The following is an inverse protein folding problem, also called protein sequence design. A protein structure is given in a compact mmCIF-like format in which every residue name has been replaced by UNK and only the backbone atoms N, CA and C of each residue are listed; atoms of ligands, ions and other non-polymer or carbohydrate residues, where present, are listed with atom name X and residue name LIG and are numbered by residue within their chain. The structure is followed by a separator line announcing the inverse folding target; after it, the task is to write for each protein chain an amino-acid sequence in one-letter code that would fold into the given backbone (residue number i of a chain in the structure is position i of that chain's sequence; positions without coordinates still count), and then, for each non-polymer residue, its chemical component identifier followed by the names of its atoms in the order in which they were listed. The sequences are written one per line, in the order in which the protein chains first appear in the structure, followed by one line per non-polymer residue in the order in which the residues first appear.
data_IF_411567663701
#
_entry.id   IF_411567663701
#
_cell.length_a   1.000
_cell.length_b   1.000
_cell.length_c   1.000
_cell.angle_alpha   90.00
_cell.angle_beta   90.00
_cell.angle_gamma   90.00
#
_symmetry.space_group_name_H-M   'P 1'
#
loop_
_entity.id
_entity.type
_entity.pdbx_description
1 polymer ?
#
# COMPACT_ATOMS: atom_id res chain seq x y z
N UNK A 1 5.12 -8.81 23.87
CA UNK A 1 5.55 -8.78 22.45
C UNK A 1 6.25 -10.07 22.00
N UNK A 2 5.46 -10.66 20.61
CA UNK A 2 5.07 -11.41 20.02
C UNK A 2 7.08 -11.58 19.19
N UNK A 3 7.85 -13.06 19.37
CA UNK A 3 9.09 -12.81 18.07
C UNK A 3 8.66 -12.83 17.10
N UNK A 4 9.37 -12.09 16.04
CA UNK A 4 9.69 -11.79 14.79
C UNK A 4 10.92 -13.29 14.30
N UNK A 5 10.75 -13.69 13.41
CA UNK A 5 11.83 -15.04 12.80
C UNK A 5 11.68 -14.47 11.23
N UNK A 6 12.65 -15.45 10.65
CA UNK A 6 12.96 -15.27 8.97
C UNK A 6 12.78 -13.84 8.09
N UNK A 7 13.17 -12.69 8.94
CA UNK A 7 13.05 -11.53 8.52
C UNK A 7 13.46 -11.76 7.10
N UNK A 8 13.19 -11.14 6.10
CA UNK A 8 13.83 -10.83 5.14
C UNK A 8 13.43 -9.26 4.58
N UNK A 9 14.28 -8.81 3.64
CA UNK A 9 13.57 -7.51 2.34
C UNK A 9 13.45 -8.20 1.31
N UNK A 10 12.73 -8.18 0.85
CA UNK A 10 12.68 -8.23 -0.60
C UNK A 10 12.22 -6.77 -1.34
N UNK A 11 13.18 -7.28 -2.34
CA UNK A 11 13.79 -5.89 -3.20
C UNK A 11 12.91 -5.87 -4.52
N UNK A 12 12.66 -4.78 -5.34
CA UNK A 12 12.19 -5.19 -7.01
C UNK A 12 12.85 -4.42 -7.62
N UNK A 13 13.12 -4.97 -9.34
CA UNK A 13 14.03 -4.25 -10.08
C UNK A 13 13.47 -2.95 -10.42
N UNK A 14 14.52 -1.76 -10.69
CA UNK A 14 13.80 -0.50 -11.26
C UNK A 14 12.88 0.27 -10.15
N UNK A 15 13.27 -0.35 -9.02
CA UNK A 15 12.32 0.39 -7.52
C UNK A 15 13.33 0.16 -6.37
N UNK A 16 12.77 1.70 -5.95
CA UNK A 16 14.05 2.05 -4.40
C UNK A 16 12.86 1.62 -3.65
N UNK A 17 11.75 1.36 -3.39
CA UNK A 17 10.79 0.60 -2.35
C UNK A 17 10.76 -0.82 -2.72
N UNK A 18 10.36 -1.69 -1.52
CA UNK A 18 10.84 -2.65 -1.10
C UNK A 18 9.79 -2.84 -0.12
N UNK A 19 9.80 -4.54 -0.04
CA UNK A 19 8.95 -5.28 1.18
C UNK A 19 9.64 -5.86 2.05
N UNK A 20 9.14 -6.27 3.70
CA UNK A 20 9.88 -7.16 4.57
C UNK A 20 8.64 -8.31 4.79
N UNK A 21 8.83 -9.32 4.71
CA UNK A 21 8.55 -10.33 4.90
C UNK A 21 9.16 -10.88 6.74
N UNK A 22 7.96 -11.33 7.03
CA UNK A 22 8.94 -12.49 8.43
C UNK A 22 7.71 -13.01 9.51
N UNK A 23 7.52 -14.00 10.08
CA UNK A 23 6.69 -14.65 10.73
C UNK A 23 6.86 -14.49 12.04
N UNK A 24 5.54 -14.03 12.64
CA UNK A 24 5.19 -13.77 14.15
C UNK A 24 4.84 -15.10 14.73
N UNK A 25 5.63 -15.64 15.48
CA UNK A 25 5.53 -16.69 16.40
C UNK A 25 4.01 -16.08 17.68
N UNK A 26 3.34 -16.83 17.81
CA UNK A 26 1.71 -16.42 18.64
C UNK A 26 1.68 -17.54 19.68
N UNK A 27 2.48 -17.78 20.56
CA UNK A 27 2.45 -19.43 21.29
C UNK A 27 2.83 -20.43 20.46
N UNK A 28 1.93 -21.27 20.31
CA UNK A 28 1.26 -22.43 19.48
C UNK A 28 1.39 -21.72 17.99
N UNK A 29 0.77 -20.84 17.70
CA UNK A 29 0.66 -20.53 16.44
C UNK A 29 1.37 -19.52 15.60
N UNK A 30 1.49 -19.21 14.30
CA UNK A 30 2.28 -18.24 13.40
C UNK A 30 1.71 -17.94 12.64
N UNK A 31 1.91 -16.39 12.23
CA UNK A 31 1.44 -15.69 11.28
C UNK A 31 2.64 -15.07 10.40
N UNK A 32 2.42 -15.21 9.13
CA UNK A 32 3.08 -14.74 8.35
C UNK A 32 2.76 -13.13 7.91
N UNK A 33 3.80 -12.03 8.39
CA UNK A 33 3.63 -10.93 7.56
C UNK A 33 4.43 -10.35 6.43
N UNK A 34 3.38 -9.95 6.07
CA UNK A 34 4.00 -9.12 4.40
C UNK A 34 3.97 -7.64 4.83
N UNK A 35 4.96 -6.55 5.30
CA UNK A 35 4.81 -5.16 5.32
C UNK A 35 5.75 -4.26 4.01
N UNK A 36 4.89 -3.40 3.29
CA UNK A 36 5.09 -3.06 1.75
C UNK A 36 5.21 -1.12 2.26
N UNK A 37 5.90 -1.08 1.13
CA UNK A 37 5.99 0.08 0.56
C UNK A 37 6.30 -0.06 -0.62
N UNK A 38 4.72 0.22 -1.69
CA UNK A 38 5.24 -0.22 -2.83
C UNK A 38 5.59 0.74 -3.88
N UNK A 39 5.78 0.97 -5.31
CA UNK A 39 6.00 2.10 -5.88
C UNK A 39 5.51 2.97 -6.26
N UNK A 40 5.75 4.45 -5.46
CA UNK A 40 5.90 5.59 -5.66
C UNK A 40 4.52 5.97 -6.54
N UNK A 41 3.56 6.91 -6.82
CA UNK A 41 2.76 7.66 -7.90
C UNK A 41 3.93 8.89 -8.68
N UNK A 42 5.15 9.18 -7.87
CA UNK A 42 5.84 10.17 -7.79
C UNK A 42 5.28 11.28 -8.27
N UNK A 43 3.66 12.05 -8.35
CA UNK A 43 3.44 13.12 -8.55
C UNK A 43 3.18 14.04 -7.80
N UNK A 44 3.79 13.82 -6.29
CA UNK A 44 4.33 14.47 -5.13
C UNK A 44 5.51 15.46 -5.54
N UNK A 45 6.50 14.31 -5.66
CA UNK A 45 7.80 14.98 -6.27
C UNK A 45 7.95 15.61 -7.56
N UNK A 46 6.73 15.37 -8.46
CA UNK A 46 6.47 15.81 -9.65
C UNK A 46 6.12 16.96 -10.09
N UNK A 47 4.74 17.19 -9.06
CA UNK A 47 4.10 18.58 -8.80
C UNK A 47 4.74 20.07 -9.34
N UNK A 48 4.91 20.14 -8.60
CA UNK A 48 5.96 21.73 -8.70
C UNK A 48 6.60 21.37 -10.08
N UNK A 49 6.99 20.81 -10.62
CA UNK A 49 7.80 20.67 -12.16
C UNK A 49 6.41 21.31 -12.92
N UNK A 50 5.78 20.01 -12.71
CA UNK A 50 4.22 19.78 -13.68
C UNK A 50 3.34 21.41 -13.80
N UNK A 51 3.30 21.79 -12.37
CA UNK A 51 2.77 22.85 -12.16
C UNK A 51 3.19 23.91 -12.74
N UNK A 52 4.56 24.22 -13.02
CA UNK A 52 5.16 25.16 -13.14
C UNK A 52 5.12 25.41 -15.19
N UNK A 53 5.32 24.27 -15.65
CA UNK A 53 5.00 23.65 -17.57
C UNK A 53 3.84 23.71 -17.87
N UNK A 54 2.83 23.72 -16.91
CA UNK A 54 1.19 24.06 -17.17
C UNK A 54 0.83 25.23 -17.12
N UNK A 55 1.63 26.16 -16.33
CA UNK A 55 1.70 27.62 -16.16
C UNK A 55 2.39 28.38 -17.38
N UNK A 56 2.83 27.93 -17.76
CA UNK A 56 3.70 28.47 -18.81
C UNK A 56 2.57 28.91 -20.34
N UNK A 57 2.34 29.71 -20.53
CA UNK A 57 1.48 30.48 -21.55
C UNK A 57 1.88 29.61 -22.96
N UNK A 58 2.47 28.37 -22.84
CA UNK A 58 2.79 27.49 -24.12
C UNK A 58 1.97 26.04 -24.22
N UNK A 59 0.99 26.33 -25.34
CA UNK A 59 0.06 25.23 -25.45
C UNK A 59 0.97 23.46 -25.83
N UNK A 60 2.37 23.80 -26.77
CA UNK A 60 3.24 22.86 -26.87
C UNK A 60 3.78 22.54 -25.62
N UNK A 61 4.60 23.35 -24.14
CA UNK A 61 4.96 22.72 -23.44
C UNK A 61 3.78 22.39 -22.19
N UNK A 62 2.67 22.91 -22.10
CA UNK A 62 1.26 21.93 -21.57
C UNK A 62 1.25 20.73 -22.09
N UNK A 63 1.04 20.33 -22.99
CA UNK A 63 0.60 19.36 -24.09
C UNK A 63 1.97 18.14 -23.37
N UNK A 64 3.15 18.53 -23.69
CA UNK A 64 4.20 17.67 -23.27
C UNK A 64 4.38 17.46 -22.00
N UNK A 65 4.01 18.35 -20.72
CA UNK A 65 3.76 17.74 -19.53
C UNK A 65 2.60 17.38 -19.19
N UNK A 66 1.53 17.29 -19.61
CA UNK A 66 0.75 16.02 -19.67
C UNK A 66 1.23 14.97 -20.02
N UNK A 67 1.61 14.73 -21.40
CA UNK A 67 2.59 13.74 -22.10
C UNK A 67 3.33 12.57 -20.88
N UNK A 68 4.17 13.81 -20.15
CA UNK A 68 5.66 12.92 -19.66
C UNK A 68 4.69 12.56 -18.14
N UNK A 69 3.69 13.24 -17.36
CA UNK A 69 2.88 12.84 -16.33
C UNK A 69 2.13 11.54 -16.28
N UNK A 70 1.58 11.22 -17.35
CA UNK A 70 1.25 10.18 -17.90
C UNK A 70 2.04 8.67 -18.40
N UNK A 71 2.84 9.24 -18.80
CA UNK A 71 4.26 8.25 -19.02
C UNK A 71 4.69 8.08 -17.38
N UNK A 72 5.10 8.82 -17.15
CA UNK A 72 5.32 8.52 -15.06
C UNK A 72 4.33 7.70 -14.24
N UNK A 73 3.24 7.86 -14.59
CA UNK A 73 2.26 7.49 -13.66
C UNK A 73 1.72 5.64 -14.06
N UNK A 74 1.96 6.07 -15.65
CA UNK A 74 2.20 4.25 -16.21
C UNK A 74 3.20 3.57 -15.94
N UNK A 75 4.44 3.65 -16.00
CA UNK A 75 5.21 2.76 -16.21
C UNK A 75 5.62 2.77 -13.89
N UNK A 76 5.07 3.93 -13.36
CA UNK A 76 4.68 3.71 -11.89
C UNK A 76 3.88 2.75 -11.79
N UNK A 77 2.35 2.37 -12.19
CA UNK A 77 1.41 1.70 -12.57
C UNK A 77 1.80 -0.13 -12.33
N UNK A 78 2.96 0.02 -13.46
CA UNK A 78 3.67 -1.28 -14.13
C UNK A 78 4.24 -1.84 -13.14
N UNK A 79 5.10 -1.13 -12.60
CA UNK A 79 5.75 -1.49 -11.63
C UNK A 79 5.01 -1.93 -9.96
N UNK A 80 4.24 -1.36 -9.60
CA UNK A 80 3.34 -1.59 -8.72
C UNK A 80 2.68 -2.85 -8.99
N UNK A 81 2.21 -3.39 -9.95
CA UNK A 81 1.66 -4.51 -10.65
C UNK A 81 2.59 -5.61 -10.41
N UNK A 82 3.48 -5.65 -11.19
CA UNK A 82 4.88 -6.92 -10.53
C UNK A 82 4.67 -6.92 -9.06
N UNK A 83 5.28 -5.65 -8.23
CA UNK A 83 5.33 -5.71 -6.79
C UNK A 83 4.01 -6.12 -5.95
N UNK A 84 2.90 -6.15 -6.85
CA UNK A 84 1.52 -6.78 -5.77
C UNK A 84 1.65 -8.49 -6.77
N UNK A 85 1.65 -8.33 -7.58
CA UNK A 85 1.73 -9.89 -8.08
C UNK A 85 2.83 -10.89 -7.48
N UNK A 86 3.92 -10.34 -6.99
CA UNK A 86 5.17 -10.97 -6.09
C UNK A 86 4.75 -11.23 -4.60
N UNK A 87 3.62 -9.96 -4.03
CA UNK A 87 3.50 -10.28 -2.91
C UNK A 87 2.16 -11.41 -2.84
N UNK A 88 1.11 -11.55 -3.31
CA UNK A 88 0.08 -12.71 -4.03
C UNK A 88 0.74 -13.81 -3.84
N UNK A 89 1.72 -13.94 -4.57
CA UNK A 89 2.25 -15.02 -4.44
C UNK A 89 3.27 -15.32 -3.71
N UNK A 90 3.36 -14.88 -2.58
CA UNK A 90 4.25 -14.87 -1.35
C UNK A 90 3.29 -15.58 -0.11
N UNK A 91 2.32 -14.97 -0.65
CA UNK A 91 1.03 -15.01 0.38
C UNK A 91 0.14 -16.31 0.14
N UNK A 92 -0.02 -16.41 -1.21
CA UNK A 92 -0.54 -17.67 -1.49
C UNK A 92 0.53 -19.19 -1.18
N UNK A 93 1.64 -18.95 -1.11
CA UNK A 93 2.65 -20.06 -0.69
C UNK A 93 2.60 -19.60 0.45
N UNK A 94 2.23 -19.04 1.54
CA UNK A 94 3.15 -18.76 3.01
C UNK A 94 1.97 -20.18 3.48
N UNK A 95 2.59 -21.19 4.54
CA UNK A 95 2.33 -22.22 4.89
C UNK A 95 0.99 -21.77 6.41
N UNK A 96 1.65 -20.59 6.54
CA UNK A 96 0.89 -20.15 7.51
C UNK A 96 -0.49 -18.76 6.74
N UNK A 97 -1.26 -18.41 7.91
CA UNK A 97 -2.35 -17.28 7.87
C UNK A 97 -1.81 -15.78 7.81
N UNK A 98 -2.03 -15.15 6.95
CA UNK A 98 -0.77 -13.91 6.22
C UNK A 98 -1.76 -12.59 6.72
N UNK A 99 -0.64 -12.20 7.32
CA UNK A 99 -1.26 -10.43 7.38
C UNK A 99 -0.03 -9.77 6.13
N UNK A 100 -1.35 -8.58 5.19
CA UNK A 100 -0.35 -8.28 4.33
C UNK A 100 -0.86 -6.41 4.37
N UNK A 101 0.12 -5.47 5.07
CA UNK A 101 -0.04 -4.10 5.04
C UNK A 101 1.25 -3.49 4.62
N UNK A 102 0.86 -1.96 4.79
CA UNK A 102 1.89 -1.45 4.46
C UNK A 102 1.52 -0.26 3.73
N UNK A 103 2.32 0.59 2.43
CA UNK A 103 1.69 1.50 2.31
C UNK A 103 1.63 1.20 0.32
N UNK A 104 0.62 1.13 0.11
CA UNK A 104 0.76 0.51 -1.43
C UNK A 104 0.56 1.63 -2.68
N UNK A 105 0.42 2.98 -2.58
CA UNK A 105 0.16 3.60 -3.42
C UNK A 105 -0.56 3.81 -4.11
N UNK A 106 -1.58 3.04 -3.88
CA UNK A 106 -2.78 2.76 -4.61
C UNK A 106 -4.16 3.16 -4.06
N UNK A 107 -4.91 3.10 -4.85
CA UNK A 107 -6.65 3.47 -4.48
C UNK A 107 -7.69 1.71 -4.58
N UNK A 108 -8.46 1.50 -3.69
CA UNK A 108 -9.48 0.71 -3.83
C UNK A 108 -10.13 0.12 -5.11
N UNK A 109 -10.18 1.56 -6.14
CA UNK A 109 -10.65 1.11 -7.84
C UNK A 109 -8.96 0.46 -8.48
N UNK A 110 -7.96 0.23 -8.16
CA UNK A 110 -6.33 0.21 -8.68
C UNK A 110 -6.38 -1.57 -9.04
N UNK A 111 -5.60 -1.68 -9.80
CA UNK A 111 -5.14 -3.66 -9.73
C UNK A 111 -4.60 -4.06 -8.81
N UNK A 112 -3.58 -3.19 -8.12
CA UNK A 112 -3.00 -3.42 -6.84
C UNK A 112 -4.44 -4.06 -4.94
N UNK A 113 -5.10 -3.37 -5.36
CA UNK A 113 -6.17 -3.61 -4.52
C UNK A 113 -7.17 -4.45 -4.79
N UNK A 114 -7.76 -4.43 -6.06
CA UNK A 114 -8.48 -6.39 -6.85
C UNK A 114 -7.45 -7.02 -6.55
N UNK A 115 -6.45 -7.35 -6.62
CA UNK A 115 -5.80 -8.61 -7.04
C UNK A 115 -5.41 -9.14 -5.58
N UNK A 116 -4.97 -8.16 -4.51
CA UNK A 116 -5.07 -8.77 -3.18
C UNK A 116 -6.57 -9.13 -2.58
N UNK A 117 -6.92 -8.24 -3.26
CA UNK A 117 -8.70 -8.88 -2.71
C UNK A 117 -9.15 -9.93 -3.03
N UNK A 118 -8.74 -11.28 -4.15
CA UNK A 118 -8.63 -12.07 -4.70
C UNK A 118 -8.89 -13.64 -3.82
N UNK A 119 -7.81 -13.17 -2.57
CA UNK A 119 -7.43 -14.22 -2.06
C UNK A 119 -7.31 -13.39 -0.57
N UNK A 120 -7.25 -12.35 -0.18
CA UNK A 120 -6.94 -11.78 1.16
C UNK A 120 -8.54 -10.75 1.26
N UNK A 121 -9.07 -10.80 2.48
CA UNK A 121 -10.00 -9.56 3.02
C UNK A 121 -9.53 -8.54 3.56
N UNK A 122 -9.83 -7.19 2.89
CA UNK A 122 -9.51 -5.92 3.19
C UNK A 122 -9.84 -6.04 4.88
N UNK A 123 -9.02 -5.49 5.73
CA UNK A 123 -9.70 -5.20 7.57
C UNK A 123 -10.05 -4.53 7.83
N UNK A 124 -10.48 -3.19 6.63
CA UNK A 124 -11.68 -1.86 6.74
C UNK A 124 -12.62 -2.47 5.94
N UNK A 125 -12.92 -3.51 5.78
CA UNK A 125 -14.49 -4.06 5.00
C UNK A 125 -14.79 -5.10 5.83
N UNK A 126 -14.11 -5.47 6.51
CA UNK A 126 -14.65 -6.68 7.80
C UNK A 126 -15.04 -6.26 9.49
N UNK A 127 -13.38 -4.98 9.71
CA UNK A 127 -13.69 -4.75 10.94
C UNK A 127 -13.70 -3.35 11.04
N UNK A 128 -13.34 -2.56 10.14
CA UNK A 128 -13.96 -0.52 9.71
C UNK A 128 -15.18 -0.25 9.69
N UNK A 129 -15.00 1.05 10.23
CA UNK A 129 -16.68 1.66 10.01
C UNK A 129 -16.38 3.16 9.81
N UNK A 130 -17.36 4.21 8.74
CA UNK A 130 -17.49 5.05 8.49
C UNK A 130 -16.51 4.98 6.89
N UNK A 131 -15.53 6.33 7.21
CA UNK A 131 -15.05 7.22 5.60
C UNK A 131 -13.67 7.06 6.82
N UNK A 132 -12.53 6.26 5.85
CA UNK A 132 -11.21 6.17 6.26
C UNK A 132 -9.95 6.57 5.33
N UNK A 133 -9.40 7.95 5.34
CA UNK A 133 -8.70 8.39 4.54
C UNK A 133 -7.28 7.99 5.57
N UNK A 134 -6.00 7.31 4.66
CA UNK A 134 -4.63 7.29 5.09
C UNK A 134 -3.58 8.17 4.80
N UNK A 135 -3.62 9.00 3.48
CA UNK A 135 -3.06 9.93 3.20
C UNK A 135 -2.92 11.39 3.48
N UNK A 136 -2.97 12.00 4.19
CA UNK A 136 -2.85 13.73 4.94
C UNK A 136 -3.51 14.64 3.89
N UNK A 137 -2.42 14.46 2.75
CA UNK A 137 -2.97 15.69 1.98
C UNK A 137 -3.63 15.00 0.61
N UNK A 138 -4.17 15.48 -0.03
CA UNK A 138 -5.14 15.29 -1.64
C UNK A 138 -6.14 15.51 -0.92
N UNK A 139 -6.96 16.55 0.17
CA UNK A 139 -7.93 17.00 0.56
C UNK A 139 -8.60 15.68 1.58
N UNK A 140 -7.77 14.93 2.26
CA UNK A 140 -8.31 13.70 3.10
C UNK A 140 -9.15 12.74 2.45
N UNK A 141 -8.97 12.66 1.04
CA UNK A 141 -9.93 11.82 0.76
C UNK A 141 -9.10 9.73 -0.02
N UNK A 142 -8.03 10.38 0.54
CA UNK A 142 -6.94 8.92 -0.31
C UNK A 142 -7.02 7.88 0.69
N UNK A 143 -7.00 6.76 0.49
CA UNK A 143 -6.75 5.74 1.36
C UNK A 143 -6.16 5.08 0.57
N UNK A 144 -4.45 4.99 0.78
CA UNK A 144 -3.39 3.97 0.30
C UNK A 144 -2.69 3.34 1.32
N UNK A 145 -2.93 3.22 2.68
CA UNK A 145 -2.14 2.36 2.99
C UNK A 145 -3.61 1.58 3.82
N UNK A 146 -2.84 0.23 3.83
CA UNK A 146 -4.15 -1.04 3.86
C UNK A 146 -3.76 -2.16 4.75
N UNK A 147 -4.31 -2.96 5.84
CA UNK A 147 -3.99 -4.28 6.27
C UNK A 147 -5.27 -5.50 5.72
N UNK A 148 -3.95 -6.21 4.66
CA UNK A 148 -5.09 -7.59 4.55
C UNK A 148 -4.84 -8.67 5.44
N UNK A 149 -5.98 -9.11 5.86
CA UNK A 149 -5.99 -10.68 6.22
C UNK A 149 -6.05 -12.08 5.36
N UNK A 150 -5.80 -13.04 5.30
CA UNK A 150 -6.15 -14.09 4.87
C UNK A 150 -7.95 -14.19 5.59
N UNK A 151 -8.35 -15.43 4.75
CA UNK A 151 -9.69 -15.71 5.55
C UNK A 151 -9.90 -16.30 6.80
N UNK A 152 -9.04 -16.93 7.10
CA UNK A 152 -8.83 -17.80 8.90
C UNK A 152 -8.55 -16.45 10.02
N UNK A 153 -8.55 -15.54 9.35
CA UNK A 153 -8.59 -14.40 10.34
C UNK A 153 -9.69 -14.27 10.28
N UNK A 154 -9.95 -13.29 11.87
CA UNK A 154 -11.14 -12.40 12.05
C UNK A 154 -10.64 -11.03 12.48
N UNK A 155 -10.84 -9.94 11.52
CA UNK A 155 -10.52 -8.58 12.17
C UNK A 155 -11.54 -8.21 13.41
N UNK A 156 -10.97 -7.59 14.36
CA UNK A 156 -11.93 -7.73 15.30
C UNK A 156 -12.27 -5.67 15.53
N UNK A 157 -11.20 -5.20 14.94
CA UNK A 157 -11.12 -3.62 14.89
C UNK A 157 -10.37 -3.38 13.94
N UNK A 158 -10.12 -1.93 12.96
CA UNK A 158 -9.78 -1.28 12.22
C UNK A 158 -10.04 0.08 11.87
N UNK A 159 -8.76 0.89 12.32
CA UNK A 159 -8.90 2.24 12.31
C UNK A 159 -7.53 3.08 12.10
N UNK A 160 -7.74 4.31 11.81
CA UNK A 160 -7.05 5.21 11.22
C UNK A 160 -7.22 6.99 11.81
N UNK A 161 -6.48 6.62 13.09
CA UNK A 161 -6.58 8.06 14.03
C UNK A 161 -5.74 9.10 13.41
N UNK A 162 -6.42 10.51 12.80
CA UNK A 162 -6.01 11.03 12.61
C UNK A 162 -5.35 11.81 14.33
N UNK A 163 -3.95 11.49 13.77
CA UNK A 163 -3.05 12.26 15.14
C UNK A 163 -2.08 12.99 14.80
N UNK A 164 -1.45 13.90 15.32
CA UNK A 164 -1.01 15.44 14.65
C UNK A 164 1.14 14.55 14.97
N UNK A 165 0.93 14.13 13.87
CA UNK A 165 2.46 13.32 13.64
C UNK A 165 3.51 13.97 12.85
N UNK A 166 5.06 14.04 13.04
CA UNK A 166 5.51 14.25 11.54
C UNK A 166 5.34 13.31 10.23
N UNK A 167 4.50 13.15 10.09
CA UNK A 167 4.42 12.25 8.71
C UNK A 167 2.69 12.43 8.35
N UNK A 168 2.90 12.38 6.44
CA UNK A 168 1.93 12.49 5.71
C UNK A 168 1.13 11.39 5.67
N UNK A 169 1.25 10.76 6.28
CA UNK A 169 0.32 9.53 6.51
C UNK A 169 0.08 9.43 7.96
N UNK A 170 -1.63 9.21 8.07
CA UNK A 170 -2.15 8.41 9.27
C UNK A 170 -1.68 7.20 9.84
N UNK A 171 -2.03 6.78 10.58
CA UNK A 171 -1.22 5.03 10.74
C UNK A 171 -2.58 4.36 10.61
N UNK A 172 -2.59 2.51 10.32
CA UNK A 172 -3.69 2.14 10.46
C UNK A 172 -3.26 1.39 11.64
N UNK A 173 -4.50 1.47 12.36
CA UNK A 173 -4.37 0.24 13.59
C UNK A 173 -5.20 -0.87 13.60
N UNK A 174 -4.95 -2.37 12.89
CA UNK A 174 -5.24 -3.32 12.60
C UNK A 174 -5.63 -4.46 14.15
N UNK A 175 -6.65 -4.73 14.39
CA UNK A 175 -6.98 -5.93 15.43
C UNK A 175 -7.20 -7.33 14.90
N UNK A 176 -6.18 -8.14 15.22
CA UNK A 176 -7.15 -9.72 14.54
C UNK A 176 -7.04 -10.91 15.45
N UNK A 177 -7.91 -11.38 15.18
CA UNK A 177 -8.36 -12.57 16.06
C UNK A 177 -7.71 -13.77 15.42
N UNK A 178 -7.08 -14.56 15.36
CA UNK A 178 -6.67 -16.13 15.31
C UNK A 178 -7.74 -17.10 15.79
#
# INVERSE_FOLDING_TARGET
RYPLIGGRFITYPHSANCSMLCDIILNTDTIRLLNNHLQTTSVSQNRKKWERELAADNTRREAQAVQDAAETLHENFVKRAFQTDSICQLATASPHPVLVCGDFNSLPSSYTYHRLSESLKDGFKTGGHGYMYTYRYGKRMLRIDYAFHSPELECIDYYSPNLDLCSDHNPVIFTVKY
#
